data_IF_591425220196
#
_entry.id   IF_591425220196
#
_cell.length_a   1.000
_cell.length_b   1.000
_cell.length_c   1.000
_cell.angle_alpha   90.00
_cell.angle_beta   90.00
_cell.angle_gamma   90.00
#
_symmetry.space_group_name_H-M   'P 1'
#
loop_
_entity.id
_entity.type
_entity.pdbx_description
1 polymer ?
#
# COMPACT_ATOMS: atom_id res chain seq x y z
N UNK A 1 -18.69 -18.98 -6.62
CA UNK A 1 -17.77 -19.14 -7.24
C UNK A 1 -17.97 -19.45 -8.64
N UNK A 2 -17.45 -18.78 -9.57
CA UNK A 2 -17.34 -19.94 -10.82
C UNK A 2 -15.83 -18.85 -12.00
N UNK A 3 -14.57 -19.84 -11.99
CA UNK A 3 -13.55 -19.41 -12.11
C UNK A 3 -12.93 -19.20 -11.76
N UNK A 4 -12.51 -18.80 -10.15
CA UNK A 4 -11.92 -18.41 -9.13
C UNK A 4 -11.52 -16.91 -8.95
N UNK A 5 -12.46 -15.95 -9.98
CA UNK A 5 -12.38 -14.32 -10.37
C UNK A 5 -13.33 -14.30 -9.51
N UNK A 6 -12.91 -13.41 -8.26
CA UNK A 6 -13.76 -12.59 -7.31
C UNK A 6 -14.61 -11.51 -8.31
N UNK A 7 -16.25 -11.71 -8.45
CA UNK A 7 -16.66 -10.69 -9.50
C UNK A 7 -17.05 -9.21 -8.39
N UNK A 8 -16.29 -8.36 -9.03
CA UNK A 8 -16.42 -6.94 -8.03
C UNK A 8 -17.73 -6.35 -8.19
N UNK A 9 -17.95 -5.74 -7.39
CA UNK A 9 -19.46 -4.87 -7.27
C UNK A 9 -19.43 -4.10 -7.78
N UNK A 10 -20.16 -2.91 -8.64
CA UNK A 10 -20.79 -2.12 -9.62
C UNK A 10 -19.48 -0.83 -9.25
N UNK A 11 -19.53 -0.41 -7.64
CA UNK A 11 -18.24 0.55 -7.44
C UNK A 11 -17.02 0.10 -7.38
N UNK A 12 -16.83 -1.13 -7.11
CA UNK A 12 -15.19 -1.76 -7.61
C UNK A 12 -15.07 -1.54 -8.79
N UNK A 13 -15.28 -1.87 -9.84
CA UNK A 13 -15.70 -1.84 -11.13
C UNK A 13 -15.12 -0.85 -12.03
N UNK A 14 -16.28 0.79 -11.23
CA UNK A 14 -15.60 1.67 -11.97
C UNK A 14 -14.44 2.53 -10.75
N UNK A 15 -13.94 2.02 -9.77
CA UNK A 15 -12.34 1.92 -8.78
C UNK A 15 -11.79 1.44 -10.09
N UNK A 16 -11.74 1.06 -10.27
CA UNK A 16 -10.75 0.02 -11.77
C UNK A 16 -10.56 0.54 -13.18
N UNK A 17 -11.45 0.83 -13.45
CA UNK A 17 -12.45 1.67 -14.57
C UNK A 17 -11.27 2.91 -14.50
N UNK A 18 -11.28 3.29 -13.49
CA UNK A 18 -9.96 4.78 -13.67
C UNK A 18 -8.70 4.84 -12.97
N UNK A 19 -8.59 3.78 -13.37
CA UNK A 19 -7.14 2.99 -12.98
C UNK A 19 -6.61 1.67 -13.38
N UNK A 20 -7.08 1.71 -14.78
CA UNK A 20 -7.16 0.36 -15.56
C UNK A 20 -5.59 -0.13 -15.94
N UNK A 21 -4.51 0.34 -16.09
CA UNK A 21 -3.34 0.07 -15.82
C UNK A 21 -2.39 -0.04 -14.57
N UNK A 22 -1.65 -0.95 -14.76
CA UNK A 22 0.18 -0.70 -13.62
C UNK A 22 0.28 0.72 -13.73
N UNK A 23 0.85 1.07 -13.18
CA UNK A 23 1.34 2.74 -12.53
C UNK A 23 0.04 3.67 -12.65
N UNK A 24 -0.80 4.07 -13.23
CA UNK A 24 -2.25 4.30 -13.18
C UNK A 24 -2.37 5.09 -11.75
N UNK A 25 -2.71 6.26 -11.34
CA UNK A 25 -3.55 6.57 -10.08
C UNK A 25 -5.02 7.62 -10.41
N UNK A 26 -5.51 7.11 -9.47
CA UNK A 26 -6.67 8.54 -9.76
C UNK A 26 -7.03 9.29 -7.97
N UNK A 27 -7.18 10.22 -8.36
CA UNK A 27 -8.01 11.05 -7.09
C UNK A 27 -9.41 10.88 -7.08
N UNK A 28 -9.58 10.68 -5.40
CA UNK A 28 -11.01 9.73 -5.30
C UNK A 28 -11.23 10.94 -3.83
N UNK A 29 -12.85 11.00 -3.89
CA UNK A 29 -13.67 11.57 -2.74
C UNK A 29 -13.22 10.50 -1.51
N UNK A 30 -13.20 10.91 -0.40
CA UNK A 30 -13.06 9.94 0.86
C UNK A 30 -13.37 9.05 1.29
N UNK A 31 -14.62 9.21 0.55
CA UNK A 31 -16.15 7.82 0.90
C UNK A 31 -16.20 6.94 -0.35
N UNK A 32 -15.60 6.90 -1.63
CA UNK A 32 -15.35 6.43 -2.75
C UNK A 32 -14.55 5.09 -2.77
N UNK A 33 -13.98 5.12 -1.87
CA UNK A 33 -12.57 3.88 -2.09
C UNK A 33 -12.13 3.57 0.00
N UNK A 34 -12.99 2.54 0.00
CA UNK A 34 -12.13 2.18 1.44
C UNK A 34 -10.66 1.42 0.99
N UNK A 35 -10.03 0.37 2.70
CA UNK A 35 -9.53 -0.52 2.53
C UNK A 35 -9.86 -1.94 2.21
N UNK A 36 -10.94 -2.03 2.27
CA UNK A 36 -11.70 -3.90 1.92
C UNK A 36 -11.44 -3.50 0.09
N UNK A 37 -12.05 -2.32 -0.48
CA UNK A 37 -11.60 -2.54 -1.89
C UNK A 37 -10.66 -2.62 -2.12
N UNK A 38 -9.70 -2.76 -1.87
CA UNK A 38 -8.34 -2.98 -2.29
C UNK A 38 -8.04 -4.67 -2.13
N UNK A 39 -8.74 -5.25 -0.97
CA UNK A 39 -8.70 -6.70 -1.09
C UNK A 39 -9.50 -7.19 -2.64
N UNK A 40 -10.33 -6.36 -2.92
CA UNK A 40 -11.58 -6.84 -3.74
C UNK A 40 -10.58 -6.87 -5.34
N UNK A 41 -10.15 -5.80 -5.49
CA UNK A 41 -9.56 -5.12 -6.98
C UNK A 41 -7.92 -5.96 -6.93
N UNK A 42 -7.69 -6.39 -5.97
CA UNK A 42 -6.33 -7.61 -5.70
C UNK A 42 -7.19 -8.91 -6.35
N UNK A 43 -8.19 -9.13 -5.69
CA UNK A 43 -8.58 -10.48 -5.83
C UNK A 43 -8.97 -10.71 -7.34
N UNK A 44 -9.68 -9.52 -8.16
CA UNK A 44 -9.38 -9.31 -9.38
C UNK A 44 -8.81 -9.36 -10.58
N UNK A 45 -7.70 -8.78 -9.58
CA UNK A 45 -6.47 -8.89 -10.88
C UNK A 45 -5.16 -9.58 -10.50
N UNK A 46 -5.04 -9.68 -9.58
CA UNK A 46 -3.78 -10.34 -8.92
C UNK A 46 -3.04 -9.49 -8.67
N UNK A 47 -2.68 -8.46 -8.90
CA UNK A 47 -2.15 -7.26 -8.67
C UNK A 47 -2.15 -6.12 -7.03
N UNK A 48 -1.34 -5.66 -6.67
CA UNK A 48 -1.33 -4.82 -5.75
C UNK A 48 -1.76 -3.75 -5.78
N UNK A 49 -3.15 -2.60 -4.87
CA UNK A 49 -3.49 -1.15 -4.88
C UNK A 49 -2.94 -0.86 -3.77
N UNK A 50 -2.71 0.39 -3.24
CA UNK A 50 -2.37 1.20 -2.26
C UNK A 50 -3.20 2.76 -2.24
N UNK A 51 -3.37 3.09 -1.01
CA UNK A 51 -4.43 3.55 -0.83
C UNK A 51 -3.81 4.89 0.30
N UNK A 52 -3.98 5.72 -0.24
CA UNK A 52 -3.62 7.63 0.59
C UNK A 52 -4.52 8.29 0.93
N UNK A 53 -4.48 8.72 2.32
CA UNK A 53 -5.93 9.81 2.66
C UNK A 53 -4.69 10.75 2.98
N UNK A 54 -5.75 12.03 2.54
CA UNK A 54 -5.35 13.36 2.63
C UNK A 54 -6.50 14.31 3.34
N UNK A 55 -6.25 15.29 3.22
CA UNK A 55 -7.52 15.85 4.33
C UNK A 55 -9.04 15.97 3.82
N UNK A 56 -8.84 16.10 2.27
CA UNK A 56 -10.05 16.26 1.27
C UNK A 56 -10.99 14.81 0.46
N UNK A 57 -9.54 14.05 0.13
CA UNK A 57 -9.58 13.14 -0.67
C UNK A 57 -9.05 11.93 -0.49
N UNK A 58 -8.95 10.69 -1.43
CA UNK A 58 -7.44 9.94 -1.21
C UNK A 58 -7.20 9.67 -2.33
N UNK A 59 -6.18 9.37 -2.90
CA UNK A 59 -5.42 8.65 -4.25
C UNK A 59 -5.57 7.58 -4.12
N UNK A 60 -5.83 6.46 -4.96
CA UNK A 60 -5.71 4.97 -5.43
C UNK A 60 -4.72 5.09 -6.24
N UNK A 61 -3.96 4.00 -6.04
CA UNK A 61 -2.78 3.44 -7.29
C UNK A 61 -2.40 2.26 -7.76
N UNK A 62 -2.70 1.89 -8.50
CA UNK A 62 -2.54 1.09 -9.15
C UNK A 62 -0.92 -0.07 -9.31
N UNK A 63 -0.59 -0.88 -8.54
CA UNK A 63 0.81 -1.60 -8.58
C UNK A 63 1.16 -2.76 -9.74
N UNK A 64 1.85 -3.47 -8.94
CA UNK A 64 1.88 -4.92 -9.83
C UNK A 64 1.35 -6.34 -8.95
N UNK A 65 1.36 -7.59 -8.98
CA UNK A 65 1.80 -8.62 -8.53
C UNK A 65 2.89 -8.81 -7.68
N UNK A 66 3.73 -8.53 -7.71
CA UNK A 66 5.26 -8.29 -7.00
C UNK A 66 5.73 -7.36 -6.42
N UNK A 67 5.28 -5.92 -6.63
CA UNK A 67 5.83 -4.95 -6.29
C UNK A 67 4.59 -4.02 -6.44
N UNK A 68 4.16 -2.70 -6.01
CA UNK A 68 3.67 -1.35 -6.38
C UNK A 68 5.15 -0.31 -6.09
N UNK A 69 4.77 0.96 -7.19
CA UNK A 69 5.91 1.55 -6.98
C UNK A 69 4.40 3.20 -6.83
N UNK A 70 5.21 4.41 -6.44
CA UNK A 70 4.30 5.50 -6.54
C UNK A 70 4.88 6.23 -7.98
N UNK A 71 4.07 6.11 -8.69
CA UNK A 71 4.44 7.25 -9.94
C UNK A 71 4.88 8.29 -9.39
N UNK A 72 5.98 9.21 -10.23
CA UNK A 72 6.58 10.63 -10.22
C UNK A 72 5.52 11.68 -9.51
N UNK A 73 4.89 11.33 -10.70
CA UNK A 73 3.39 12.90 -10.67
C UNK A 73 2.37 12.33 -9.43
N UNK A 74 1.97 11.19 -9.13
CA UNK A 74 1.32 11.25 -7.75
C UNK A 74 1.94 11.50 -6.57
N UNK A 75 3.40 11.13 -6.49
CA UNK A 75 4.68 11.40 -5.71
C UNK A 75 4.53 12.80 -5.32
N UNK A 76 4.40 13.79 -6.25
CA UNK A 76 4.91 15.19 -6.18
C UNK A 76 3.69 15.28 -5.37
N UNK A 77 1.84 14.99 -5.74
CA UNK A 77 1.22 15.60 -4.85
C UNK A 77 0.82 15.06 -3.24
N UNK A 78 1.31 13.89 -3.22
CA UNK A 78 1.43 12.97 -1.92
C UNK A 78 2.55 13.90 -1.32
N UNK A 79 3.42 14.34 -1.45
CA UNK A 79 4.19 14.84 -0.56
C UNK A 79 4.18 16.29 -0.16
N UNK A 80 3.45 17.05 -1.37
CA UNK A 80 2.74 18.44 -1.32
C UNK A 80 2.10 18.81 -0.57
N UNK A 81 1.26 17.72 -0.24
CA UNK A 81 -0.33 17.67 0.75
C UNK A 81 -0.18 17.17 1.59
N UNK A 82 0.95 16.22 2.17
CA UNK A 82 0.87 15.40 3.10
C UNK A 82 -0.21 14.03 3.33
N UNK A 83 -0.25 13.53 2.47
CA UNK A 83 -1.16 12.33 2.40
C UNK A 83 -0.33 11.19 3.33
N UNK A 84 -0.97 10.41 3.41
CA UNK A 84 -0.50 9.57 4.22
C UNK A 84 -0.92 8.27 3.88
N UNK A 85 0.32 7.48 3.25
CA UNK A 85 -0.59 6.14 2.97
C UNK A 85 -1.01 5.09 4.43
N UNK A 86 -2.55 4.84 3.66
CA UNK A 86 -3.46 4.64 4.60
C UNK A 86 -3.32 3.33 4.50
N UNK A 87 -2.99 2.37 3.23
CA UNK A 87 -2.94 0.72 3.12
C UNK A 87 -2.30 0.18 2.13
N UNK A 88 -1.96 -0.87 1.76
CA UNK A 88 -1.95 -1.45 0.37
C UNK A 88 -1.93 -2.76 0.57
N UNK A 89 -2.90 -3.73 -0.23
CA UNK A 89 -2.82 -5.03 -0.56
C UNK A 89 -1.83 -5.91 -0.91
N UNK A 90 -1.82 -6.88 -0.48
CA UNK A 90 -0.78 -8.07 -1.12
C UNK A 90 -1.57 -9.36 -1.36
N UNK A 91 -1.62 -9.91 -2.53
CA UNK A 91 -2.12 -10.90 -3.63
C UNK A 91 -1.85 -11.77 -2.67
N UNK A 92 -2.16 -12.45 -1.38
CA UNK A 92 -1.88 -13.74 -0.34
C UNK A 92 -3.07 -13.84 -0.24
N UNK A 93 -3.62 -15.26 0.65
CA UNK A 93 -4.34 -15.81 1.07
C UNK A 93 -3.99 -16.68 2.71
N UNK A 94 -2.86 -16.31 3.06
CA UNK A 94 -1.81 -16.78 3.63
C UNK A 94 -1.81 -15.90 4.98
N UNK A 95 -0.27 -15.71 5.24
CA UNK A 95 0.37 -14.55 6.41
C UNK A 95 0.83 -13.37 5.58
N UNK A 96 0.41 -12.54 5.67
CA UNK A 96 0.86 -11.17 5.92
C UNK A 96 2.24 -11.08 6.46
N UNK A 97 3.00 -11.01 5.31
CA UNK A 97 4.64 -10.76 5.71
C UNK A 97 5.11 -9.01 4.81
N UNK A 98 5.09 -8.57 6.15
CA UNK A 98 5.95 -6.91 5.62
C UNK A 98 7.21 -6.84 5.02
N UNK A 99 7.38 -6.86 3.52
CA UNK A 99 8.77 -6.44 2.94
C UNK A 99 9.58 -5.78 3.27
N UNK A 100 10.28 -5.79 2.82
CA UNK A 100 11.86 -4.76 3.49
C UNK A 100 11.39 -3.49 2.51
N UNK A 101 10.98 -3.54 0.99
CA UNK A 101 10.38 -2.42 0.52
C UNK A 101 9.18 -1.36 0.81
N UNK A 102 8.58 -2.34 1.65
CA UNK A 102 7.34 -1.32 2.46
C UNK A 102 7.44 -0.27 3.55
N UNK A 103 9.00 -1.23 4.01
CA UNK A 103 9.37 -0.13 5.33
C UNK A 103 10.05 0.75 4.88
N UNK A 104 10.30 0.46 3.62
CA UNK A 104 11.78 1.92 2.81
C UNK A 104 10.59 2.60 2.08
N UNK A 105 9.79 2.08 1.60
CA UNK A 105 8.38 3.13 1.37
C UNK A 105 7.82 4.10 2.28
N UNK A 106 7.75 3.31 3.68
CA UNK A 106 7.63 4.24 4.71
C UNK A 106 7.62 4.94 5.11
N UNK A 107 9.74 4.92 5.08
CA UNK A 107 10.41 5.81 5.33
C UNK A 107 10.43 7.18 4.78
N UNK A 108 9.55 7.20 3.42
CA UNK A 108 9.60 7.83 2.41
C UNK A 108 8.83 9.44 2.96
N UNK A 109 7.64 8.61 4.03
CA UNK A 109 6.69 9.55 4.41
C UNK A 109 7.13 9.97 5.91
N UNK A 110 7.96 11.19 6.05
CA UNK A 110 8.70 11.59 7.01
C UNK A 110 7.17 12.42 7.99
N UNK A 111 6.30 12.36 8.10
CA UNK A 111 4.98 12.56 8.74
C UNK A 111 3.65 11.29 8.65
N UNK A 112 4.58 10.13 8.91
CA UNK A 112 3.79 9.03 9.41
C UNK A 112 4.24 7.96 9.73
N UNK A 113 4.05 7.37 11.29
CA UNK A 113 5.33 6.12 11.86
C UNK A 113 4.76 5.08 11.26
N UNK A 114 3.52 4.81 10.52
CA UNK A 114 2.24 3.41 10.79
C UNK A 114 1.87 3.09 9.24
N UNK A 115 1.76 1.89 8.44
CA UNK A 115 0.84 2.05 7.45
C UNK A 115 0.39 0.60 7.71
N UNK A 116 -0.82 -0.04 6.62
CA UNK A 116 -1.34 -1.48 6.83
C UNK A 116 -1.34 -2.06 5.48
N UNK A 117 -1.19 -3.32 5.84
CA UNK A 117 -1.40 -4.18 4.58
C UNK A 117 -2.73 -5.30 5.03
N UNK A 118 -3.32 -4.95 3.50
CA UNK A 118 -4.44 -6.03 3.78
C UNK A 118 -4.46 -7.48 2.66
N UNK A 119 -4.99 -8.61 3.23
CA UNK A 119 -4.60 -9.43 2.51
C UNK A 119 -6.40 -9.61 1.69
N UNK A 120 -5.99 -10.93 0.71
CA UNK A 120 -7.64 -11.50 -0.03
C UNK A 120 -8.48 -12.08 0.65
N UNK A 121 -8.48 -12.06 2.68
CA UNK A 121 -9.16 -12.32 3.15
C UNK A 121 -9.86 -11.09 3.61
N UNK A 122 -9.34 -10.47 3.49
CA UNK A 122 -9.78 -8.99 4.46
C UNK A 122 -8.73 -9.05 5.73
N UNK A 123 -8.05 -9.60 5.81
CA UNK A 123 -6.91 -9.69 7.20
C UNK A 123 -6.02 -8.38 7.02
N UNK A 124 -5.90 -7.56 8.17
CA UNK A 124 -5.05 -6.57 7.99
C UNK A 124 -3.92 -7.16 9.29
N UNK A 125 -2.56 -6.10 8.98
CA UNK A 125 -1.50 -6.03 9.19
C UNK A 125 -0.74 -4.92 9.37
N UNK A 126 -1.09 -4.10 10.90
CA UNK A 126 0.47 -2.72 11.02
C UNK A 126 1.46 -3.08 10.46
N UNK A 127 2.66 -2.12 9.97
CA UNK A 127 3.58 -2.50 10.27
C UNK A 127 4.59 -0.51 10.21
N UNK A 128 5.47 -0.79 10.80
CA UNK A 128 6.20 0.68 10.90
C UNK A 128 7.51 0.68 9.41
N UNK A 129 8.40 1.80 9.79
CA UNK A 129 9.19 2.11 8.82
C UNK A 129 10.61 0.98 9.83
N UNK A 130 10.57 0.91 10.76
CA UNK A 130 11.71 0.42 11.59
C UNK A 130 12.35 -1.36 11.44
N UNK A 131 13.08 -1.64 11.08
CA UNK A 131 13.91 -2.60 10.91
C UNK A 131 14.12 -3.12 12.33
N UNK A 132 13.84 -2.45 13.33
CA UNK A 132 14.31 -3.23 14.81
C UNK A 132 12.72 -3.96 14.86
N UNK A 133 11.99 -3.29 14.80
CA UNK A 133 10.22 -3.53 14.87
C UNK A 133 10.42 -4.74 14.39
N UNK A 134 10.29 -5.15 13.16
CA UNK A 134 10.69 -6.54 12.20
C UNK A 134 11.45 -7.82 12.59
N UNK A 135 13.00 -7.25 12.96
CA UNK A 135 13.74 -8.21 13.75
C UNK A 135 13.15 -8.37 15.00
N UNK A 136 12.67 -7.63 15.87
CA UNK A 136 11.76 -7.95 17.42
C UNK A 136 10.65 -9.39 16.55
N UNK A 137 9.76 -8.75 15.68
CA UNK A 137 8.75 -9.97 15.24
C UNK A 137 9.34 -11.06 14.84
N UNK A 138 10.41 -11.05 14.24
CA UNK A 138 10.76 -12.48 13.70
C UNK A 138 11.64 -13.02 14.76
N UNK A 139 11.77 -12.57 16.15
CA UNK A 139 12.63 -13.33 17.00
C UNK A 139 11.57 -13.49 17.79
N UNK A 140 10.15 -13.09 17.85
CA UNK A 140 9.51 -13.55 19.24
C UNK A 140 9.54 -12.54 20.34
N UNK A 141 10.55 -11.85 20.36
CA UNK A 141 11.34 -10.47 21.52
C UNK A 141 10.31 -9.57 21.54
N UNK A 142 10.05 -9.16 22.65
CA UNK A 142 9.21 -7.86 23.02
C UNK A 142 10.35 -6.68 24.01
N UNK A 143 10.33 -5.90 22.94
CA UNK A 143 11.11 -4.31 24.00
C UNK A 143 12.31 -4.72 24.55
N UNK A 144 13.21 -3.39 23.94
CA UNK A 144 13.17 -2.12 23.70
C UNK A 144 15.01 -1.60 23.16
N UNK A 145 15.24 -0.82 22.19
CA UNK A 145 15.92 -0.06 22.78
C UNK A 145 16.23 1.33 21.42
N UNK A 146 15.61 2.35 21.06
CA UNK A 146 16.19 3.23 19.69
C UNK A 146 17.54 3.97 19.43
N UNK A 147 17.94 3.85 18.58
CA UNK A 147 18.69 4.53 17.92
C UNK A 147 18.57 4.55 16.22
N UNK A 148 18.25 5.83 15.65
CA UNK A 148 18.13 6.06 14.52
C UNK A 148 19.39 6.54 13.70
N UNK A 149 19.68 6.09 12.42
CA UNK A 149 20.79 6.25 11.57
C UNK A 149 19.91 6.34 10.20
N UNK A 150 19.89 7.89 9.54
CA UNK A 150 19.46 8.27 8.19
C UNK A 150 20.29 7.28 7.35
N UNK A 151 19.57 6.55 6.29
CA UNK A 151 20.26 5.99 4.81
C UNK A 151 19.62 7.03 3.78
N UNK A 152 20.15 7.64 2.51
CA UNK A 152 19.25 8.61 2.11
C UNK A 152 18.79 6.90 0.76
N UNK A 153 17.96 7.37 0.65
CA UNK A 153 17.21 6.45 -0.87
C UNK A 153 17.96 7.10 -2.36
N UNK A 154 17.82 6.48 -2.90
CA UNK A 154 18.47 6.51 -4.11
C UNK A 154 17.88 5.51 -5.13
N UNK A 155 16.80 6.40 -5.95
CA UNK A 155 16.10 5.55 -7.71
C UNK A 155 16.87 4.78 -8.45
N UNK A 156 16.36 3.98 -8.77
CA UNK A 156 17.08 3.17 -10.37
C UNK A 156 16.13 3.97 -11.52
N UNK A 157 17.75 4.44 -11.99
CA UNK A 157 18.22 5.11 -13.44
C UNK A 157 16.53 4.04 -14.11
N UNK A 158 15.90 4.95 -14.54
CA UNK A 158 14.73 4.16 -15.94
C UNK A 158 15.80 4.18 -17.32
N UNK A 159 15.65 2.55 -17.95
CA UNK A 159 16.04 2.27 -19.35
C UNK A 159 14.75 2.94 -20.14
#
# INVERSE_FOLDING_TARGET
MKDGKVTLRREQKKLLEQVPEVGNWTKLRKKQVSVKDLAALTASTGHEFAVFTGKSSKILIHGTSKSWHIPHDAWEVIKSNQYEWTAHSHPTMTKITVSPEDRETLKLFTWQEKSTIIDLKGNTKEFTASTQDWINEILGVVDYDKREKSNKYSWPDTD
#
